data_IF_917090748894
#
_entry.id   IF_917090748894
#
_cell.length_a   1.000
_cell.length_b   1.000
_cell.length_c   1.000
_cell.angle_alpha   90.00
_cell.angle_beta   90.00
_cell.angle_gamma   90.00
#
_symmetry.space_group_name_H-M   'P 1'
#
loop_
_entity.id
_entity.type
_entity.pdbx_description
1 polymer ?
#
# COMPACT_ATOMS: atom_id res chain seq x y z
N UNK A 1 -9.56 0.65 -22.55
CA UNK A 1 -8.90 0.16 -21.03
C UNK A 1 -8.10 1.11 -20.67
N UNK A 2 -8.19 0.69 -18.94
CA UNK A 2 -7.88 1.72 -18.54
C UNK A 2 -5.94 1.57 -17.77
N UNK A 3 -5.31 2.22 -18.16
CA UNK A 3 -3.97 1.70 -17.82
C UNK A 3 -3.70 0.94 -16.87
N UNK A 4 -2.63 0.31 -16.88
CA UNK A 4 -2.59 -0.81 -15.94
C UNK A 4 -1.79 -0.08 -15.02
N UNK A 5 -2.13 0.37 -13.96
CA UNK A 5 -1.54 1.21 -12.69
C UNK A 5 -0.65 0.12 -11.79
N UNK A 6 -1.13 -1.26 -11.50
CA UNK A 6 -0.38 -2.24 -10.83
C UNK A 6 0.68 -3.03 -11.48
N UNK A 7 2.02 -2.49 -12.15
CA UNK A 7 2.61 -3.63 -12.58
C UNK A 7 3.92 -4.46 -12.47
N UNK A 8 4.11 -4.34 -11.10
CA UNK A 8 4.75 -5.07 -10.28
C UNK A 8 4.39 -5.19 -8.98
N UNK A 9 5.18 -5.69 -8.21
CA UNK A 9 5.02 -5.84 -6.50
C UNK A 9 6.48 -5.75 -5.94
N UNK A 10 7.51 -5.53 -7.19
CA UNK A 10 9.25 -5.24 -6.93
C UNK A 10 9.31 -4.17 -6.63
N UNK A 11 9.95 -3.85 -5.75
CA UNK A 11 10.57 -2.29 -5.53
C UNK A 11 11.69 -2.24 -5.20
N UNK A 12 12.86 -1.69 -4.99
CA UNK A 12 13.85 -1.40 -4.95
C UNK A 12 14.29 -1.12 -3.38
N UNK A 13 13.64 -0.98 -2.62
CA UNK A 13 13.78 -0.23 -1.17
C UNK A 13 12.42 -0.60 -0.02
N UNK A 14 12.58 -1.06 0.83
CA UNK A 14 11.79 -1.20 2.09
C UNK A 14 10.83 -0.12 1.65
N UNK A 15 11.32 1.56 2.06
CA UNK A 15 10.51 2.28 1.20
C UNK A 15 9.73 2.38 0.46
N UNK A 16 10.23 2.11 -0.39
CA UNK A 16 8.92 2.43 -1.71
C UNK A 16 8.30 0.88 -1.78
N UNK A 17 8.58 0.14 -0.81
CA UNK A 17 7.25 -1.27 -0.68
C UNK A 17 6.62 -0.88 0.52
N UNK A 18 6.87 0.18 1.15
CA UNK A 18 5.45 0.75 2.11
C UNK A 18 5.18 1.84 1.54
N UNK A 19 5.78 2.69 0.28
CA UNK A 19 4.40 3.71 -0.50
C UNK A 19 3.71 2.70 -0.87
N UNK A 20 4.27 1.46 -1.81
CA UNK A 20 2.92 0.56 -2.63
C UNK A 20 1.79 -0.21 -1.79
N UNK A 21 2.44 -0.24 -0.89
CA UNK A 21 1.35 -1.11 0.26
C UNK A 21 0.72 0.35 0.51
N UNK A 22 0.43 1.03 0.64
CA UNK A 22 -0.25 2.16 0.76
C UNK A 22 -1.33 2.85 -0.47
N UNK A 23 -0.08 2.54 -1.38
CA UNK A 23 -1.31 2.92 -2.74
C UNK A 23 -2.14 1.84 -3.09
N UNK A 24 -1.67 0.12 -2.51
CA UNK A 24 -2.54 -0.61 -2.85
C UNK A 24 -4.19 -0.46 -1.90
N UNK A 25 -3.72 -0.34 -1.02
CA UNK A 25 -4.77 -0.01 0.41
C UNK A 25 -5.45 0.78 -0.04
N UNK A 26 -5.13 2.44 -0.83
CA UNK A 26 -5.97 3.25 -1.00
C UNK A 26 -6.82 2.84 -2.21
N UNK A 27 -6.57 2.60 -3.15
CA UNK A 27 -6.57 1.67 -4.37
C UNK A 27 -7.66 0.63 -4.27
N UNK A 28 -7.87 -0.12 -3.03
CA UNK A 28 -8.68 -0.95 -2.64
C UNK A 28 -10.31 0.14 -2.75
N UNK A 29 -10.05 0.89 -1.72
CA UNK A 29 -11.18 1.70 -1.39
C UNK A 29 -11.87 2.09 -2.51
N UNK A 30 -10.88 3.08 -3.48
CA UNK A 30 -11.28 3.77 -4.61
C UNK A 30 -12.12 3.12 -5.58
N UNK A 31 -11.64 1.20 -6.12
CA UNK A 31 -12.69 0.48 -6.67
C UNK A 31 -13.86 -0.23 -6.03
N UNK A 32 -13.37 -0.39 -4.49
CA UNK A 32 -15.09 -0.19 -4.19
C UNK A 32 -15.99 0.88 -3.87
N UNK A 33 -15.73 1.82 -4.06
CA UNK A 33 -16.37 3.24 -3.80
C UNK A 33 -15.85 4.39 -5.49
N UNK A 34 -16.53 4.38 -6.45
CA UNK A 34 -15.53 5.17 -7.56
C UNK A 34 -15.94 6.37 -7.08
N UNK A 35 -17.19 6.82 -6.44
CA UNK A 35 -17.19 8.37 -6.90
C UNK A 35 -16.50 9.12 -5.77
N UNK A 36 -15.98 9.98 -6.28
CA UNK A 36 -15.03 11.02 -5.76
C UNK A 36 -15.78 11.87 -4.69
N UNK A 37 -17.03 12.15 -4.79
CA UNK A 37 -17.33 13.15 -3.72
C UNK A 37 -17.77 11.80 -2.06
N UNK A 38 -18.60 11.00 -2.29
CA UNK A 38 -18.51 10.22 -1.08
C UNK A 38 -16.98 10.00 -0.71
N UNK A 39 -16.04 9.37 -1.21
CA UNK A 39 -14.86 9.42 -0.29
C UNK A 39 -14.78 10.88 0.26
N UNK A 40 -14.63 11.91 -0.19
CA UNK A 40 -14.53 13.29 0.25
C UNK A 40 -15.44 13.07 1.39
N UNK A 41 -16.65 13.17 1.51
CA UNK A 41 -17.59 13.17 2.49
C UNK A 41 -17.31 12.24 3.75
N UNK A 42 -16.98 11.03 3.02
CA UNK A 42 -16.70 9.70 3.87
C UNK A 42 -15.15 10.18 4.86
N UNK A 43 -14.26 11.21 4.10
CA UNK A 43 -13.21 11.45 5.06
C UNK A 43 -12.71 11.66 6.33
N UNK A 44 -13.92 13.07 6.73
CA UNK A 44 -14.03 13.54 7.75
C UNK A 44 -14.32 12.08 9.52
N UNK A 45 -14.87 11.37 8.70
CA UNK A 45 -15.53 10.36 9.73
C UNK A 45 -14.51 9.44 10.17
N UNK A 46 -13.30 9.05 9.07
CA UNK A 46 -12.34 8.31 9.66
C UNK A 46 -11.27 8.68 9.70
N UNK A 47 -10.75 10.14 9.26
CA UNK A 47 -9.91 10.78 9.37
C UNK A 47 -9.39 11.27 10.77
N UNK A 48 -10.21 11.31 11.75
CA UNK A 48 -10.56 11.62 13.25
C UNK A 48 -10.81 10.57 14.20
N UNK A 49 -10.73 9.34 13.77
CA UNK A 49 -11.09 8.45 14.52
C UNK A 49 -10.27 7.37 14.80
N UNK A 50 -9.85 6.94 15.85
CA UNK A 50 -8.88 6.00 16.44
C UNK A 50 -8.58 4.94 16.16
N UNK A 51 -9.85 4.04 15.86
CA UNK A 51 -10.10 2.93 15.75
C UNK A 51 -10.12 3.11 13.87
N UNK A 52 -10.34 3.86 13.26
CA UNK A 52 -10.37 3.97 11.92
C UNK A 52 -8.84 3.93 11.79
N UNK A 53 -7.96 4.64 12.08
CA UNK A 53 -6.73 4.97 11.54
C UNK A 53 -5.54 4.02 11.81
N UNK A 54 -5.90 3.02 13.12
CA UNK A 54 -5.64 1.48 13.52
C UNK A 54 -6.20 1.04 12.65
N UNK A 55 -7.15 0.49 11.95
CA UNK A 55 -8.03 -0.33 10.86
C UNK A 55 -6.91 0.21 9.60
N UNK A 56 -6.79 1.37 9.18
CA UNK A 56 -6.37 1.41 8.26
C UNK A 56 -4.65 1.09 8.59
N UNK A 57 -4.01 1.42 9.28
CA UNK A 57 -2.48 1.26 8.95
C UNK A 57 -2.47 -0.18 9.02
N UNK A 58 -3.89 -1.36 9.90
CA UNK A 58 -3.66 -2.86 9.55
C UNK A 58 -4.13 -3.20 8.33
N UNK A 59 -4.82 -2.57 7.20
CA UNK A 59 -4.49 -2.76 5.71
C UNK A 59 -3.14 -2.23 5.54
N UNK A 60 -2.50 -1.34 5.41
CA UNK A 60 -1.77 -0.84 5.19
C UNK A 60 -0.33 -2.27 5.40
N UNK A 61 -0.34 -2.65 7.10
CA UNK A 61 0.30 -3.81 7.34
C UNK A 61 0.52 -5.28 6.25
N UNK A 62 -0.95 -5.38 5.98
CA UNK A 62 -1.22 -6.34 5.43
C UNK A 62 -0.94 -6.50 3.93
N UNK A 63 -1.14 -5.11 3.28
CA UNK A 63 -0.32 -5.38 1.83
C UNK A 63 1.25 -4.97 1.84
N UNK A 64 1.79 -4.65 2.73
CA UNK A 64 3.37 -4.68 3.07
C UNK A 64 3.54 -5.57 3.40
N UNK A 65 3.10 -6.87 3.94
CA UNK A 65 3.48 -8.19 4.16
C UNK A 65 3.98 -9.03 3.07
N UNK A 66 2.75 -8.46 2.13
CA UNK A 66 2.99 -9.05 0.58
C UNK A 66 3.29 -8.74 0.03
N UNK A 67 4.07 -7.33 0.00
CA UNK A 67 5.06 -6.68 -0.95
C UNK A 67 6.46 -6.80 -0.62
N UNK A 68 6.60 -6.93 0.92
CA UNK A 68 8.11 -7.31 1.84
C UNK A 68 8.27 -9.00 1.23
N UNK A 69 7.65 -9.71 1.05
CA UNK A 69 7.10 -11.40 1.19
C UNK A 69 7.85 -11.60 -0.51
N UNK A 70 7.19 -10.12 -1.77
CA UNK A 70 7.65 -10.18 -3.25
C UNK A 70 8.80 -9.85 -3.25
N UNK A 71 9.32 -8.90 -2.06
CA UNK A 71 10.78 -8.21 -2.51
C UNK A 71 12.18 -9.29 -1.82
N UNK A 72 11.57 -10.47 -1.44
CA UNK A 72 12.89 -11.24 -0.12
C UNK A 72 13.18 -10.34 0.84
N UNK A 73 12.16 -9.87 1.15
CA UNK A 73 12.43 -8.82 2.71
C UNK A 73 13.89 -7.72 2.34
N UNK A 74 14.43 -7.35 1.32
CA UNK A 74 15.21 -6.88 1.11
C UNK A 74 16.53 -7.08 1.33
N UNK A 75 16.93 -8.50 1.65
CA UNK A 75 17.72 -8.77 2.57
C UNK A 75 19.33 -8.95 2.14
N UNK A 76 19.11 -8.39 0.73
CA UNK A 76 20.90 -8.14 0.02
C UNK A 76 20.68 -7.37 -0.70
N UNK A 77 20.08 -6.30 -0.31
CA UNK A 77 20.11 -4.67 -0.40
C UNK A 77 21.14 -4.20 0.68
N UNK A 78 21.82 -4.69 1.36
CA UNK A 78 23.26 -4.11 2.04
C UNK A 78 24.25 -5.18 2.15
N UNK A 79 25.41 -5.18 0.96
CA UNK A 79 26.48 -5.95 1.25
C UNK A 79 26.38 -6.93 0.11
N UNK A 80 27.02 -6.43 -1.20
CA UNK A 80 28.06 -7.43 -1.85
C UNK A 80 27.92 -9.01 -1.79
N UNK A 81 27.37 -9.36 -2.21
CA UNK A 81 27.39 -11.17 -2.93
C UNK A 81 27.07 -11.07 -3.99
N UNK A 82 28.06 -11.06 -5.37
CA UNK A 82 28.73 -12.49 -5.65
C UNK A 82 28.35 -13.18 -6.25
N UNK A 83 27.72 -13.92 -7.05
CA UNK A 83 28.00 -14.80 -7.87
C UNK A 83 27.28 -15.00 -9.14
#
# INVERSE_FOLDING_TARGET
>A
MADAWLTTLITATPQEGFELAVTLSRRGVKYTQPDVNVLKELRADYAHSADSLTAASQVIAINFQTIAAANGYWRHASGTAAA
#
